data_IF_073437427483
#
_entry.id   IF_073437427483
#
_cell.length_a   1.000
_cell.length_b   1.000
_cell.length_c   1.000
_cell.angle_alpha   90.00
_cell.angle_beta   90.00
_cell.angle_gamma   90.00
#
_symmetry.space_group_name_H-M   'P 1'
#
loop_
_entity.id
_entity.type
_entity.pdbx_description
1 polymer ?
#
# COMPACT_ATOMS: atom_id res chain seq x y z
N UNK A 1 -10.17 -0.97 1.12
CA UNK A 1 -9.03 -1.12 0.81
C UNK A 1 -8.26 0.10 -0.38
N UNK A 2 -7.59 1.37 0.54
CA UNK A 2 -6.50 1.85 -0.23
C UNK A 2 -5.07 0.90 -0.17
N UNK A 3 -4.88 0.77 -1.99
CA UNK A 3 -3.43 -0.08 -1.91
C UNK A 3 -2.29 0.92 -2.24
N UNK A 4 -1.14 0.69 -1.80
CA UNK A 4 0.16 1.67 -2.69
C UNK A 4 0.76 0.63 -3.15
N UNK A 5 1.68 0.98 -4.42
CA UNK A 5 2.97 0.09 -4.80
C UNK A 5 4.26 0.58 -3.35
N UNK A 6 4.59 -0.63 -2.97
CA UNK A 6 5.60 -0.36 -2.29
C UNK A 6 6.99 -1.30 -3.01
N UNK A 7 8.16 -1.20 -2.15
CA UNK A 7 9.24 -1.95 -2.54
C UNK A 7 9.16 -2.90 -2.38
N UNK A 8 8.08 -3.85 -1.92
CA UNK A 8 8.03 -5.45 -1.32
C UNK A 8 7.57 -5.91 -3.09
N UNK A 9 7.55 -4.68 -3.89
CA UNK A 9 7.40 -5.39 -5.43
C UNK A 9 8.91 -5.79 -6.19
N UNK A 10 10.32 -5.42 -5.79
CA UNK A 10 10.74 -5.73 -5.98
C UNK A 10 11.58 -6.90 -5.67
N UNK A 11 11.77 -7.27 -4.17
CA UNK A 11 11.88 -8.71 -3.56
C UNK A 11 10.95 -9.70 -4.31
N UNK A 12 9.35 -9.54 -4.79
CA UNK A 12 8.28 -10.37 -5.05
C UNK A 12 8.72 -10.08 -6.61
N UNK A 13 9.59 -9.42 -7.46
CA UNK A 13 9.76 -9.78 -8.68
C UNK A 13 10.17 -10.73 -8.98
N UNK A 14 11.53 -11.43 -8.30
CA UNK A 14 12.04 -13.01 -8.56
C UNK A 14 10.66 -14.06 -8.99
N UNK A 15 9.53 -14.03 -8.13
CA UNK A 15 8.57 -15.09 -7.98
C UNK A 15 7.34 -14.51 -8.61
N UNK A 16 7.42 -13.67 -8.95
CA UNK A 16 6.15 -12.80 -9.92
C UNK A 16 6.08 -13.72 -10.56
N UNK A 17 6.71 -14.02 -11.74
CA UNK A 17 6.42 -14.63 -13.14
C UNK A 17 6.09 -16.33 -12.61
N UNK A 18 6.61 -16.85 -12.00
CA UNK A 18 6.03 -17.85 -11.26
C UNK A 18 4.61 -18.11 -10.73
N UNK A 19 4.24 -16.93 -9.91
CA UNK A 19 3.03 -17.03 -9.49
C UNK A 19 2.28 -16.12 -10.54
N UNK A 20 2.24 -15.46 -11.24
CA UNK A 20 1.30 -14.82 -12.59
C UNK A 20 1.05 -16.20 -13.09
N UNK A 21 2.10 -17.32 -14.07
CA UNK A 21 1.50 -18.25 -14.04
C UNK A 21 0.81 -19.44 -13.53
N UNK A 22 0.89 -19.56 -12.46
CA UNK A 22 0.31 -20.23 -11.30
C UNK A 22 -1.28 -19.75 -11.18
N UNK A 23 -1.53 -18.58 -11.22
CA UNK A 23 -2.49 -17.65 -11.17
C UNK A 23 -3.52 -17.95 -12.96
N UNK A 24 -2.68 -18.20 -13.55
CA UNK A 24 -3.01 -18.16 -15.10
C UNK A 24 -3.52 -19.76 -15.62
N UNK A 25 -3.33 -20.81 -14.44
CA UNK A 25 -3.99 -21.97 -15.01
C UNK A 25 -5.67 -21.81 -14.09
N UNK A 26 -5.76 -20.64 -13.56
CA UNK A 26 -6.99 -20.56 -13.20
C UNK A 26 -7.83 -19.99 -14.30
N UNK A 27 -7.57 -19.40 -14.92
CA UNK A 27 -8.07 -18.42 -16.66
C UNK A 27 -8.32 -19.64 -17.17
N UNK A 28 -9.38 -19.32 -18.15
CA UNK A 28 -9.95 -20.29 -19.50
C UNK A 28 -8.74 -20.02 -20.07
N UNK A 29 -8.53 -21.11 -21.01
CA UNK A 29 -7.45 -21.35 -21.97
C UNK A 29 -7.15 -20.16 -22.97
N UNK A 30 -8.64 -19.69 -23.42
CA UNK A 30 -8.90 -19.05 -24.61
C UNK A 30 -8.33 -17.68 -24.03
N UNK A 31 -8.17 -17.23 -23.00
CA UNK A 31 -8.16 -15.68 -21.80
C UNK A 31 -6.34 -15.92 -21.48
N UNK A 32 -5.65 -17.47 -21.16
CA UNK A 32 -4.51 -17.25 -20.37
C UNK A 32 -3.11 -16.62 -21.07
N UNK A 33 -3.01 -16.22 -22.76
CA UNK A 33 -2.01 -15.61 -23.27
C UNK A 33 -2.28 -13.84 -23.07
N UNK A 34 -3.75 -13.39 -22.83
CA UNK A 34 -3.94 -11.97 -23.33
C UNK A 34 -3.84 -11.91 -21.11
N UNK A 35 -4.27 -12.47 -20.94
CA UNK A 35 -4.16 -12.39 -18.94
C UNK A 35 -2.55 -12.56 -18.34
N UNK A 36 -1.60 -12.96 -19.71
CA UNK A 36 0.18 -13.15 -19.12
C UNK A 36 0.33 -11.70 -19.51
N UNK A 37 -0.04 -11.84 -20.73
CA UNK A 37 0.74 -10.22 -21.11
C UNK A 37 0.34 -8.74 -20.76
N UNK A 38 -0.90 -9.04 -20.40
CA UNK A 38 -1.61 -7.68 -19.99
C UNK A 38 -1.12 -7.62 -18.44
N UNK A 39 -1.19 -8.91 -17.10
CA UNK A 39 -0.70 -8.47 -16.15
C UNK A 39 1.07 -8.09 -16.10
N UNK A 40 1.89 -8.77 -17.40
CA UNK A 40 3.00 -8.21 -17.22
C UNK A 40 3.46 -6.81 -17.68
N UNK A 41 2.36 -6.39 -18.50
CA UNK A 41 2.79 -4.80 -18.71
C UNK A 41 2.29 -4.06 -17.46
N UNK A 42 0.94 -4.08 -16.71
CA UNK A 42 0.62 -3.67 -16.02
C UNK A 42 1.52 -3.30 -14.83
N UNK A 43 2.47 -4.71 -14.38
CA UNK A 43 3.06 -4.75 -13.46
C UNK A 43 4.27 -4.21 -13.48
N UNK A 44 4.57 -4.09 -14.99
CA UNK A 44 5.96 -3.33 -15.08
C UNK A 44 5.81 -1.55 -14.92
N UNK A 45 4.88 -1.58 -15.48
CA UNK A 45 4.01 0.38 -15.30
C UNK A 45 4.50 0.15 -13.86
N UNK A 46 3.50 -0.26 -12.94
CA UNK A 46 3.25 -0.26 -11.87
C UNK A 46 4.43 -0.21 -10.87
N UNK A 47 5.50 -1.37 -11.12
CA UNK A 47 6.73 -1.00 -9.97
C UNK A 47 7.70 0.16 -9.97
N UNK A 48 7.31 1.02 -11.51
CA UNK A 48 8.03 2.27 -11.58
C UNK A 48 7.32 3.25 -10.89
N UNK A 49 5.96 3.11 -10.39
CA UNK A 49 5.10 4.11 -9.51
C UNK A 49 5.26 4.02 -8.24
N UNK A 50 6.84 3.39 -7.98
CA UNK A 50 6.28 2.90 -6.09
C UNK A 50 6.54 3.90 -5.61
N UNK A 51 6.07 4.37 -3.94
CA UNK A 51 5.68 5.13 -3.38
C UNK A 51 4.56 6.56 -3.85
N UNK A 52 4.33 6.02 -4.97
CA UNK A 52 3.82 7.51 -5.86
C UNK A 52 1.93 6.89 -6.44
N UNK A 53 1.95 5.11 -6.54
CA UNK A 53 0.79 4.90 -6.93
C UNK A 53 0.06 4.17 -6.27
N UNK A 54 -1.38 4.78 -5.90
CA UNK A 54 -2.21 3.90 -5.62
C UNK A 54 -3.55 3.60 -6.00
N UNK A 55 -4.28 2.83 -5.88
CA UNK A 55 -5.80 2.08 -6.03
C UNK A 55 -6.48 1.62 -4.97
N UNK A 56 -7.96 1.68 -5.18
CA UNK A 56 -8.79 1.05 -4.08
C UNK A 56 -9.75 -0.24 -4.56
N UNK A 57 -9.57 -0.84 -3.46
CA UNK A 57 -9.82 -2.29 -4.17
C UNK A 57 -10.99 -2.81 -2.47
N UNK A 58 -11.82 -3.93 -2.94
CA UNK A 58 -12.92 -4.81 -2.25
C UNK A 58 -12.72 -6.13 -2.59
N UNK A 59 -12.19 -6.57 -1.35
CA UNK A 59 -12.40 -8.42 -1.28
C UNK A 59 -13.47 -9.09 -1.11
N UNK A 60 -14.15 -8.30 -1.12
CA UNK A 60 -15.81 -8.57 -0.59
C UNK A 60 -16.69 -7.58 -1.03
N UNK A 61 -17.88 -7.47 -1.43
CA UNK A 61 -18.59 -6.53 -1.82
C UNK A 61 -20.44 -7.24 -1.12
N UNK A 62 -21.33 -6.06 -0.95
CA UNK A 62 -22.20 -6.37 -0.05
C UNK A 62 -23.25 -7.54 -1.12
N UNK A 63 -23.75 -8.51 -0.79
CA UNK A 63 -24.18 -9.65 -1.36
C UNK A 63 -23.51 -10.78 -2.00
N UNK A 64 -22.16 -10.61 -1.59
CA UNK A 64 -21.02 -11.80 -1.70
C UNK A 64 -20.98 -12.65 -0.54
N UNK A 65 -21.62 -14.08 -1.00
CA UNK A 65 -21.45 -15.20 0.12
C UNK A 65 -20.41 -15.41 0.52
N UNK A 66 -20.29 -15.96 2.14
CA UNK A 66 -19.15 -15.87 3.01
C UNK A 66 -18.22 -17.12 3.12
N UNK A 67 -18.15 -17.87 1.61
CA UNK A 67 -17.14 -18.46 1.16
C UNK A 67 -16.63 -18.16 -0.30
N UNK A 68 -17.46 -17.17 -1.30
CA UNK A 68 -17.07 -16.98 -2.62
C UNK A 68 -16.69 -15.06 -2.16
N UNK A 69 -15.09 -15.12 -1.78
CA UNK A 69 -15.08 -13.60 -2.55
C UNK A 69 -14.83 -13.52 -3.64
N UNK A 70 -15.03 -12.28 -4.28
CA UNK A 70 -14.60 -11.81 -5.72
C UNK A 70 -14.32 -10.14 -5.79
N UNK A 71 -12.87 -10.86 -5.58
CA UNK A 71 -11.87 -9.53 -5.63
C UNK A 71 -12.02 -8.49 -6.25
N UNK A 72 -11.88 -7.18 -6.71
CA UNK A 72 -12.03 -6.13 -7.39
C UNK A 72 -11.37 -4.89 -7.69
N UNK A 73 -10.97 -4.19 -7.71
CA UNK A 73 -10.33 -2.63 -8.28
C UNK A 73 -11.25 -1.69 -8.40
N UNK A 74 -11.34 -1.09 -7.13
CA UNK A 74 -12.51 -0.44 -7.12
C UNK A 74 -12.29 1.30 -8.04
N UNK A 75 -11.04 1.37 -8.25
CA UNK A 75 -10.74 2.42 -9.26
C UNK A 75 -9.81 1.93 -9.95
N UNK A 76 -9.21 2.49 -11.20
CA UNK A 76 -8.41 2.10 -11.61
C UNK A 76 -6.45 2.95 -10.71
N UNK A 77 -5.53 2.08 -11.47
CA UNK A 77 -4.43 2.77 -10.68
C UNK A 77 -4.31 4.29 -10.28
N UNK A 78 -3.82 4.98 -9.45
CA UNK A 78 -3.99 6.65 -9.56
C UNK A 78 -2.28 7.01 -9.64
N UNK A 79 -1.54 7.89 -9.47
CA UNK A 79 -0.51 8.22 -9.53
C UNK A 79 -0.30 9.50 -8.91
N UNK A 80 0.24 10.37 -7.26
CA UNK A 80 0.62 11.32 -7.00
C UNK A 80 1.02 12.07 -8.37
N UNK A 81 1.32 13.48 -8.03
CA UNK A 81 2.19 14.64 -9.16
C UNK A 81 3.09 13.93 -8.78
N UNK A 82 4.01 14.26 -10.07
CA UNK A 82 5.69 14.36 -9.93
C UNK A 82 5.86 15.27 -9.10
N UNK A 83 7.60 14.94 -8.10
CA UNK A 83 8.13 15.24 -7.25
C UNK A 83 7.09 14.93 -6.22
N UNK A 84 6.42 14.81 -5.92
CA UNK A 84 5.98 14.17 -4.42
C UNK A 84 5.45 12.51 -4.36
N UNK A 85 6.52 11.78 -3.34
CA UNK A 85 5.61 10.45 -3.16
C UNK A 85 5.10 10.69 -1.26
N UNK A 86 4.25 9.12 -1.31
CA UNK A 86 4.14 8.78 0.35
C UNK A 86 5.31 8.42 0.82
N UNK A 87 5.54 8.74 2.12
CA UNK A 87 6.87 8.29 3.14
C UNK A 87 7.14 6.85 2.81
N UNK A 88 8.10 6.71 2.66
CA UNK A 88 9.12 5.50 2.27
C UNK A 88 8.83 4.33 3.95
N UNK A 89 9.09 4.90 4.74
CA UNK A 89 8.86 4.45 6.16
C UNK A 89 7.14 4.26 5.85
N UNK A 90 6.24 4.56 5.93
CA UNK A 90 4.62 4.28 5.98
C UNK A 90 4.50 2.84 5.31
N UNK A 91 5.65 2.84 4.21
CA UNK A 91 5.46 1.61 2.94
C UNK A 91 6.31 0.69 3.28
N UNK A 92 7.03 0.29 4.17
CA UNK A 92 7.72 -0.66 4.85
C UNK A 92 6.87 -1.37 5.40
N UNK A 93 7.68 -2.58 5.60
CA UNK A 93 7.02 -3.92 6.96
C UNK A 93 7.97 -4.80 6.61
N UNK A 94 8.47 -5.35 8.26
CA UNK A 94 9.21 -6.33 8.66
C UNK A 94 8.47 -6.48 10.31
N UNK A 95 7.44 -5.99 10.78
CA UNK A 95 7.44 -5.89 12.54
C UNK A 95 6.61 -6.71 12.94
N UNK A 96 6.46 -7.21 14.07
CA UNK A 96 5.76 -8.05 14.63
C UNK A 96 4.34 -7.16 15.22
N UNK A 97 3.39 -7.59 15.55
CA UNK A 97 1.96 -6.71 15.78
C UNK A 97 1.95 -6.72 17.03
N UNK A 98 3.01 -6.91 17.77
CA UNK A 98 3.69 -6.26 18.94
C UNK A 98 4.11 -4.95 18.90
N UNK A 99 5.43 -4.90 17.95
CA UNK A 99 5.71 -3.96 17.82
C UNK A 99 5.06 -2.40 16.82
N UNK A 100 4.13 -3.01 15.90
CA UNK A 100 3.46 -2.46 15.13
C UNK A 100 2.58 -1.14 16.17
N UNK A 101 1.76 -1.79 17.34
CA UNK A 101 1.12 -1.65 18.23
C UNK A 101 1.32 -0.51 19.04
N UNK A 102 2.39 -0.84 19.73
CA UNK A 102 3.71 -0.13 20.15
C UNK A 102 3.87 1.28 19.12
N UNK A 103 4.45 1.17 18.07
CA UNK A 103 4.47 2.05 17.34
C UNK A 103 3.17 3.09 17.25
N UNK A 104 2.41 2.61 16.83
CA UNK A 104 0.74 3.06 16.62
C UNK A 104 0.73 3.65 17.45
N UNK A 105 0.34 3.15 19.08
CA UNK A 105 0.38 4.26 20.57
C UNK A 105 1.54 4.76 21.36
N UNK A 106 2.44 4.98 20.66
CA UNK A 106 3.91 5.50 21.95
C UNK A 106 3.81 6.82 21.06
N UNK A 107 4.56 7.77 21.61
CA UNK A 107 4.17 9.83 21.10
C UNK A 107 5.86 9.63 20.60
N UNK A 108 6.62 8.48 20.43
CA UNK A 108 8.08 8.54 19.70
C UNK A 108 7.63 8.18 18.21
N UNK A 109 7.08 9.05 17.77
CA UNK A 109 6.78 9.42 16.49
C UNK A 109 8.56 9.36 15.72
N UNK A 110 9.37 8.44 14.78
CA UNK A 110 10.25 8.79 13.75
C UNK A 110 9.95 9.86 13.05
N UNK A 111 10.26 11.26 13.16
CA UNK A 111 10.46 12.10 12.84
C UNK A 111 9.07 12.83 12.16
N UNK A 112 8.19 12.49 12.99
CA UNK A 112 6.99 12.61 12.72
C UNK A 112 5.88 12.42 12.21
N UNK A 113 6.57 10.89 11.67
CA UNK A 113 5.61 9.75 11.47
C UNK A 113 5.61 8.20 11.82
N UNK A 114 4.27 8.08 11.91
CA UNK A 114 3.61 7.07 12.56
C UNK A 114 3.98 5.69 12.38
N UNK A 115 3.76 4.61 12.95
CA UNK A 115 3.87 3.33 12.37
C UNK A 115 3.61 2.80 10.87
N UNK A 116 4.57 1.92 10.61
CA UNK A 116 4.35 1.48 9.08
C UNK A 116 2.77 1.26 8.61
N UNK A 117 2.19 1.37 7.74
CA UNK A 117 0.89 0.69 7.43
C UNK A 117 0.54 -0.97 7.55
N UNK A 118 -0.08 -1.45 8.01
CA UNK A 118 -0.19 -2.73 8.39
C UNK A 118 -0.39 -3.56 7.11
N UNK A 119 -0.21 -4.58 6.58
CA UNK A 119 0.00 -5.56 5.56
C UNK A 119 -1.29 -6.51 5.58
N UNK A 120 -1.93 -6.66 4.40
CA UNK A 120 -2.94 -7.45 4.03
C UNK A 120 -2.56 -8.21 2.80
N UNK A 121 -3.58 -9.74 2.29
CA UNK A 121 -3.25 -9.85 0.90
C UNK A 121 -3.89 -9.57 -0.16
N UNK A 122 -3.47 -9.43 -1.32
CA UNK A 122 -4.35 -8.77 -2.37
C UNK A 122 -3.78 -9.41 -3.91
N UNK A 123 -4.80 -9.47 -4.52
CA UNK A 123 -4.28 -9.66 -5.97
C UNK A 123 -3.43 -8.97 -6.74
N UNK A 124 -2.84 -8.60 -7.81
CA UNK A 124 -1.91 -7.56 -7.95
C UNK A 124 -1.58 -8.48 -9.29
N UNK A 125 -0.74 -7.32 -10.04
CA UNK A 125 -1.34 -6.49 -10.12
C UNK A 125 -2.69 -6.23 -10.84
N UNK A 126 -4.00 -6.81 -10.85
CA UNK A 126 -4.96 -6.76 -11.33
C UNK A 126 -6.12 -7.89 -10.45
N UNK A 127 -7.09 -7.75 -10.38
CA UNK A 127 -7.86 -8.56 -9.74
C UNK A 127 -8.06 -10.15 -9.78
N UNK A 128 -7.46 -11.06 -10.91
CA UNK A 128 -6.71 -11.81 -11.39
C UNK A 128 -5.89 -12.69 -11.45
N UNK A 129 -4.86 -11.57 -11.00
CA UNK A 129 -3.51 -11.50 -10.65
C UNK A 129 -2.80 -12.19 -9.40
N UNK A 130 -1.88 -13.13 -9.40
CA UNK A 130 -1.37 -13.87 -8.37
C UNK A 130 -2.04 -12.81 -6.44
N UNK A 131 -1.23 -13.52 -5.40
CA UNK A 131 -1.70 -13.02 -4.33
C UNK A 131 -0.36 -12.52 -3.60
N UNK A 132 -0.32 -11.47 -2.97
CA UNK A 132 0.87 -10.63 -2.36
C UNK A 132 0.63 -9.90 -1.51
N UNK A 133 1.60 -9.85 -0.76
CA UNK A 133 1.58 -8.57 0.86
C UNK A 133 1.59 -7.34 0.54
N UNK A 134 0.90 -6.30 0.60
CA UNK A 134 1.04 -4.92 0.29
C UNK A 134 0.60 -4.44 1.84
N UNK A 135 1.35 -3.22 2.28
CA UNK A 135 0.86 -2.19 3.35
C UNK A 135 -0.74 -1.56 2.82
N UNK A 136 -2.13 -1.86 3.68
CA UNK A 136 -2.98 -0.82 3.33
C UNK A 136 -3.69 -0.27 4.02
N UNK A 137 -4.79 0.82 3.94
CA UNK A 137 -5.38 1.22 4.62
C UNK A 137 -7.19 0.52 4.12
N UNK A 138 -7.71 0.15 5.87
CA UNK A 138 -8.89 -0.45 5.62
C UNK A 138 -10.23 0.02 5.79
N UNK A 139 -10.81 -0.10 5.24
CA UNK A 139 -12.35 0.77 5.61
C UNK A 139 -13.40 -0.31 5.81
N UNK A 140 -13.91 0.22 6.67
CA UNK A 140 -15.29 -1.24 6.82
C UNK A 140 -16.23 -0.31 5.74
N UNK A 141 -17.60 -0.80 5.86
CA UNK A 141 -18.86 -0.66 4.99
C UNK A 141 -19.23 0.55 5.32
N UNK A 142 -18.88 1.10 6.38
CA UNK A 142 -19.66 2.44 6.81
C UNK A 142 -18.48 4.01 6.74
N UNK A 143 -17.33 3.26 6.28
CA UNK A 143 -15.77 4.57 5.60
C UNK A 143 -15.62 5.19 7.00
N UNK A 144 -15.48 3.92 8.21
CA UNK A 144 -14.73 3.96 9.30
C UNK A 144 -13.30 3.09 9.05
N UNK A 145 -12.21 3.89 9.54
CA UNK A 145 -11.11 2.89 9.86
C UNK A 145 -11.28 1.72 10.30
N UNK A 146 -10.29 0.38 9.88
CA UNK A 146 -9.98 -0.90 10.87
C UNK A 146 -8.70 -1.22 10.72
N UNK A 147 -7.77 -1.68 11.50
CA UNK A 147 -6.50 -2.23 11.68
C UNK A 147 -6.18 -3.51 11.41
N UNK A 148 -5.95 -3.93 10.26
CA UNK A 148 -6.06 -5.27 9.85
C UNK A 148 -4.49 -5.68 9.52
N UNK A 149 -4.36 -6.77 10.44
CA UNK A 149 -2.96 -7.04 10.35
C UNK A 149 -2.60 -8.70 10.03
N UNK A 150 -1.61 -8.57 8.98
CA UNK A 150 -1.11 -9.93 8.67
C UNK A 150 0.36 -9.98 8.98
N UNK A 151 0.22 -11.39 9.93
CA UNK A 151 2.06 -12.27 10.21
C UNK A 151 2.64 -12.67 9.29
N UNK A 152 3.58 -12.47 8.87
CA UNK A 152 4.06 -12.99 7.92
C UNK A 152 3.11 -14.20 6.37
N UNK A 153 3.27 -14.82 6.81
CA UNK A 153 2.45 -15.83 5.25
C UNK A 153 0.80 -16.56 6.01
N UNK A 154 0.82 -16.00 7.30
CA UNK A 154 -0.70 -15.84 7.35
C UNK A 154 -1.51 -15.38 6.29
N UNK A 155 -2.91 -16.51 6.01
CA UNK A 155 -3.76 -16.05 5.39
C UNK A 155 -5.15 -15.47 5.50
N UNK A 156 -5.03 -15.50 7.22
CA UNK A 156 -6.32 -14.99 7.94
C UNK A 156 -6.12 -13.79 8.34
N UNK A 157 -6.29 -12.40 8.22
CA UNK A 157 -6.00 -11.43 9.27
C UNK A 157 -6.63 -11.45 10.48
N UNK A 158 -5.81 -10.54 11.49
CA UNK A 158 -6.46 -10.16 12.89
C UNK A 158 -7.02 -8.61 12.86
N UNK A 159 -7.99 -8.33 13.53
CA UNK A 159 -8.62 -7.12 13.27
C UNK A 159 -8.03 -6.53 14.82
N UNK A 160 -7.24 -5.16 14.53
CA UNK A 160 -6.41 -4.73 15.88
C UNK A 160 -7.45 -3.66 16.38
N UNK A 161 -7.68 -4.07 18.21
CA UNK A 161 -7.88 -2.85 19.09
C UNK A 161 -7.34 -1.62 18.95
N UNK A 162 -7.65 -0.20 17.91
CA UNK A 162 -6.26 0.58 18.36
C UNK A 162 -7.19 1.37 19.36
N UNK A 163 -6.79 2.16 20.97
CA UNK A 163 -7.43 3.29 21.57
C UNK A 163 -7.90 4.34 20.89
N UNK A 164 -8.58 5.03 21.18
CA UNK A 164 -9.64 6.14 20.55
C UNK A 164 -8.76 6.87 20.50
N UNK A 165 -7.84 7.67 20.83
CA UNK A 165 -7.01 8.46 20.82
C UNK A 165 -5.97 8.41 19.48
N UNK A 166 -5.83 7.30 19.12
CA UNK A 166 -4.99 6.86 18.05
C UNK A 166 -5.92 6.42 16.72
N UNK A 167 -6.88 6.14 16.72
CA UNK A 167 -8.43 5.96 16.43
C UNK A 167 -8.07 6.96 14.71
N UNK A 168 -7.20 6.81 14.17
CA UNK A 168 -6.91 8.21 12.66
C UNK A 168 -5.64 7.47 11.98
N UNK A 169 -5.69 7.65 10.76
CA UNK A 169 -4.64 7.78 9.94
C UNK A 169 -3.85 8.40 9.48
N UNK A 170 -2.36 8.74 9.39
CA UNK A 170 -1.71 9.94 9.21
C UNK A 170 -0.81 8.95 7.68
N UNK A 171 -0.80 9.31 6.56
CA UNK A 171 -0.07 9.84 5.51
C UNK A 171 0.87 10.89 5.10
N UNK A 172 2.24 10.94 5.50
CA UNK A 172 2.82 12.00 4.90
C UNK A 172 3.16 11.73 3.63
N UNK A 173 3.09 12.60 3.05
CA UNK A 173 3.66 13.63 1.43
C UNK A 173 4.63 13.81 2.07
N UNK A 174 6.42 13.36 1.10
CA UNK A 174 7.36 13.81 1.01
C UNK A 174 7.89 14.77 -0.28
N UNK A 175 8.62 15.68 -0.45
CA UNK A 175 9.21 15.92 -2.09
C UNK A 175 9.73 14.71 -2.28
N UNK A 176 9.30 14.16 -3.16
CA UNK A 176 10.20 12.98 -3.89
C UNK A 176 11.16 13.89 -4.54
N UNK A 177 12.68 14.22 -4.19
CA UNK A 177 13.69 14.68 -5.00
C UNK A 177 13.72 13.68 -6.53
N UNK A 178 13.00 14.56 -7.89
CA UNK A 178 13.20 13.98 -8.80
C UNK A 178 14.78 13.27 -8.93
N UNK A 179 14.95 12.57 -9.99
CA UNK A 179 16.05 12.58 -11.32
C UNK A 179 16.71 14.31 -11.39
N UNK A 180 17.02 15.41 -10.36
CA UNK A 180 17.52 16.28 -11.14
C UNK A 180 19.15 16.03 -11.58
N UNK A 181 18.89 16.52 -13.08
CA UNK A 181 20.63 16.29 -13.83
C UNK A 181 21.01 18.05 -13.30
N UNK A 182 21.41 18.28 -12.17
CA UNK A 182 22.38 19.10 -11.87
C UNK A 182 23.27 18.58 -12.99
N UNK A 183 24.47 19.70 -13.87
CA UNK A 183 25.08 19.49 -14.47
C UNK A 183 25.85 18.25 -14.07
N UNK A 184 26.56 17.79 -12.98
CA UNK A 184 27.72 17.42 -12.15
C UNK A 184 27.28 15.89 -12.02
N UNK A 185 26.08 15.64 -11.46
CA UNK A 185 25.71 14.02 -10.58
C UNK A 185 24.08 13.95 -10.76
N UNK A 186 24.12 12.84 -10.96
CA UNK A 186 22.66 12.21 -10.54
C UNK A 186 22.34 11.22 -8.95
N UNK A 187 21.94 11.69 -8.36
CA UNK A 187 21.99 11.54 -6.57
C UNK A 187 20.71 10.43 -7.01
N UNK A 188 20.73 9.55 -7.16
CA UNK A 188 19.69 8.62 -6.79
C UNK A 188 19.54 8.69 -5.04
N UNK A 189 18.04 9.16 -4.53
CA UNK A 189 17.42 9.15 -3.54
C UNK A 189 16.91 7.76 -3.64
N UNK A 190 17.59 6.54 -3.28
CA UNK A 190 17.45 4.81 -2.38
C UNK A 190 16.06 5.44 -1.17
N UNK A 191 15.30 4.75 -1.20
CA UNK A 191 14.32 4.89 -0.36
C UNK A 191 15.13 4.93 1.29
N UNK A 192 16.14 4.58 1.62
CA UNK A 192 16.66 5.29 2.21
C UNK A 192 17.39 6.71 3.07
N UNK A 193 17.23 7.58 1.79
CA UNK A 193 17.89 8.88 2.13
C UNK A 193 16.21 9.55 2.10
N UNK A 194 15.25 8.67 1.86
CA UNK A 194 13.88 9.62 1.96
C UNK A 194 13.46 9.45 3.06
N UNK A 195 14.01 8.61 4.35
CA UNK A 195 13.28 8.14 5.45
C UNK A 195 13.38 9.68 6.21
N UNK A 196 14.39 10.04 6.17
CA UNK A 196 14.73 11.32 7.04
C UNK A 196 14.72 12.74 6.77
N UNK A 197 13.52 12.57 5.73
CA UNK A 197 12.78 13.88 5.32
C UNK A 197 11.67 14.11 6.00
N UNK A 198 11.99 15.74 6.53
CA UNK A 198 10.24 16.39 7.09
C UNK A 198 9.13 15.48 6.07
N UNK A 199 7.79 15.73 5.91
CA UNK A 199 6.67 15.74 5.47
C UNK A 199 6.03 17.40 4.78
N UNK A 200 5.87 17.50 3.15
CA UNK A 200 5.40 18.56 2.73
C UNK A 200 4.05 18.55 3.48
N UNK A 201 3.57 17.44 3.74
CA UNK A 201 2.14 17.59 3.67
C UNK A 201 1.40 15.84 4.60
N UNK A 202 0.77 16.22 5.73
CA UNK A 202 0.02 15.19 6.17
C UNK A 202 -1.56 14.62 6.00
N UNK A 203 -1.43 13.57 5.36
CA UNK A 203 -2.91 13.60 5.14
C UNK A 203 -3.47 12.60 6.53
N UNK A 204 -4.64 13.45 7.42
CA UNK A 204 -5.10 12.73 8.17
C UNK A 204 -6.50 12.21 7.63
N UNK A 205 -6.52 10.65 8.34
CA UNK A 205 -7.90 10.45 7.93
C UNK A 205 -9.00 9.58 9.19
N UNK A 206 -9.53 10.40 9.68
CA UNK A 206 -10.20 10.02 10.51
C UNK A 206 -10.91 8.62 10.88
N UNK A 207 -11.05 7.68 11.84
CA UNK A 207 -10.65 6.71 12.10
C UNK A 207 -12.98 6.47 11.99
N UNK A 208 -13.43 7.09 12.75
CA UNK A 208 -14.76 7.08 13.13
C UNK A 208 -15.34 7.53 11.58
N UNK A 209 -14.77 8.54 10.82
CA UNK A 209 -15.99 9.08 10.09
C UNK A 209 -15.08 8.61 8.02
N UNK A 210 -13.96 8.56 8.49
CA UNK A 210 -13.27 8.33 6.94
C UNK A 210 -12.58 9.50 6.62
N UNK A 211 -13.08 10.64 7.28
CA UNK A 211 -13.19 12.09 6.77
C UNK A 211 -11.41 12.09 6.69
N UNK A 212 -10.81 12.85 5.17
CA UNK A 212 -10.10 13.33 5.08
C UNK A 212 -9.67 14.73 5.36
N UNK A 213 -8.40 14.91 5.76
CA UNK A 213 -7.78 16.28 6.35
C UNK A 213 -6.60 16.60 5.81
N UNK A 214 -6.30 17.35 5.44
CA UNK A 214 -4.94 18.13 4.92
C UNK A 214 -4.45 18.94 5.90
N UNK A 215 -3.04 18.71 6.56
CA UNK A 215 -2.38 18.65 7.57
C UNK A 215 -1.51 19.49 7.36
N UNK A 216 -1.11 21.11 6.81
CA UNK A 216 -0.19 21.69 6.53
C UNK A 216 1.18 21.46 7.91
N UNK A 217 2.56 21.01 7.27
CA UNK A 217 2.99 21.03 8.10
C UNK A 217 4.14 22.71 8.34
N UNK A 218 3.47 23.32 9.03
CA UNK A 218 4.38 24.82 9.02
C UNK A 218 5.75 24.43 9.06
N UNK A 219 6.32 25.13 7.82
CA UNK A 219 7.82 25.29 7.44
C UNK A 219 8.29 26.57 8.25
#
# INVERSE_FOLDING_TARGET
YMFFVTTNVYWERNNFQTRLNLAAREQPSAETERFLQSSKLLWTNLIQQQYTAYAIYADRTVGDQPSQKRPRYLTEWKTLPEGVMFHPYKLTNNLSMSDWMSLKTNRYRVQGVEAPLPQMTFRFPNSKGPEFHFPCIAFNYRGELFFPYLEGNNTTPSILNVPVEYNFELLPIIKASGFYSTPVETVEITPKTAVDKEPLLRIKIDGKTGKVTALKDEF
#
